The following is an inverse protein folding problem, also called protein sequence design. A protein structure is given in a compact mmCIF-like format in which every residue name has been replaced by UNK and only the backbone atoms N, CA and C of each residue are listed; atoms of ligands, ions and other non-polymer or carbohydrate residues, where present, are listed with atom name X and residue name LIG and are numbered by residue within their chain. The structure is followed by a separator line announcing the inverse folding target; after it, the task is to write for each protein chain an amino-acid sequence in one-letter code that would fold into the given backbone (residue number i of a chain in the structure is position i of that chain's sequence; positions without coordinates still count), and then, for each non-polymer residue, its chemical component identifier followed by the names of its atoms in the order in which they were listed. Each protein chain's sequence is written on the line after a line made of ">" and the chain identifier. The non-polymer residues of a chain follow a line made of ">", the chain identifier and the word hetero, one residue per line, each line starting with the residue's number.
data_IF_673154279874
#
_entry.id   IF_673154279874
#
_cell.length_a   1.000
_cell.length_b   1.000
_cell.length_c   1.000
_cell.angle_alpha   90.00
_cell.angle_beta   90.00
_cell.angle_gamma   90.00
#
_symmetry.space_group_name_H-M   'P 1'
#
loop_
_entity.id
_entity.type
_entity.pdbx_description
1 polymer ?
#
# COMPACT_ATOMS: atom_id res chain seq x y z
N UNK A 1 -16.44 16.31 -24.65
CA UNK A 1 -17.11 16.04 -25.01
C UNK A 1 -16.99 14.12 -25.59
N UNK A 2 -15.94 14.88 -25.80
CA UNK A 2 -15.40 13.05 -26.33
C UNK A 2 -14.75 12.07 -25.49
N UNK A 3 -13.79 12.97 -24.45
CA UNK A 3 -13.14 12.00 -23.48
C UNK A 3 -14.19 10.97 -22.64
N UNK A 4 -15.22 11.26 -22.17
CA UNK A 4 -15.70 10.54 -21.84
C UNK A 4 -16.93 9.51 -21.77
N UNK A 5 -16.64 9.77 -23.41
CA UNK A 5 -17.29 8.56 -24.41
C UNK A 5 -16.37 7.35 -24.36
N UNK A 6 -14.96 7.89 -25.09
CA UNK A 6 -13.91 6.63 -24.61
C UNK A 6 -14.29 5.86 -23.38
N UNK A 7 -14.05 7.13 -22.31
CA UNK A 7 -13.69 6.32 -21.02
C UNK A 7 -14.67 5.10 -20.43
N UNK A 8 -16.19 5.44 -20.56
CA UNK A 8 -17.40 4.27 -20.81
C UNK A 8 -17.28 3.56 -21.83
N UNK A 9 -16.75 3.75 -23.02
CA UNK A 9 -16.66 2.36 -24.02
C UNK A 9 -15.74 1.49 -23.26
N UNK A 10 -14.75 1.93 -22.64
CA UNK A 10 -13.12 0.89 -22.25
C UNK A 10 -14.25 0.18 -21.12
N UNK A 11 -14.89 1.12 -20.56
CA UNK A 11 -15.61 0.58 -18.91
C UNK A 11 -16.55 -0.84 -19.33
N UNK A 12 -17.21 -0.47 -20.30
CA UNK A 12 -18.03 -1.05 -21.21
C UNK A 12 -17.26 -2.27 -21.20
N UNK A 13 -16.19 -2.04 -22.30
CA UNK A 13 -15.04 -3.48 -22.83
C UNK A 13 -14.97 -4.76 -21.65
N UNK A 14 -14.81 -3.81 -20.34
CA UNK A 14 -13.88 -4.08 -19.48
C UNK A 14 -15.22 -5.39 -18.52
N UNK A 15 -15.98 -4.46 -18.51
CA UNK A 15 -17.51 -5.39 -18.06
C UNK A 15 -17.94 -6.38 -18.85
N UNK A 16 -17.50 -6.23 -20.02
CA UNK A 16 -18.25 -7.76 -21.01
C UNK A 16 -17.14 -8.52 -21.13
N UNK A 17 -15.31 -8.85 -20.63
CA UNK A 17 -14.76 -9.55 -20.51
C UNK A 17 -14.92 -10.64 -19.68
N UNK A 18 -15.05 -11.99 -20.40
CA UNK A 18 -15.15 -12.98 -19.63
C UNK A 18 -13.81 -13.24 -18.50
N UNK A 19 -12.89 -12.86 -19.12
CA UNK A 19 -11.72 -13.13 -18.12
C UNK A 19 -11.47 -11.96 -17.08
N UNK A 20 -11.89 -11.13 -17.46
CA UNK A 20 -11.84 -10.16 -16.19
C UNK A 20 -10.26 -9.35 -15.80
N UNK A 21 -9.53 -9.66 -16.29
CA UNK A 21 -8.20 -9.29 -16.47
C UNK A 21 -7.30 -8.52 -17.13
N UNK A 22 -7.55 -8.08 -17.38
CA UNK A 22 -6.82 -6.45 -18.51
C UNK A 22 -5.64 -6.31 -18.27
N UNK A 23 -4.62 -5.84 -18.77
CA UNK A 23 -3.26 -5.37 -19.15
C UNK A 23 -3.35 -4.09 -18.95
N UNK A 24 -2.61 -2.89 -18.03
CA UNK A 24 -3.11 -1.97 -18.02
C UNK A 24 -1.42 -1.57 -18.69
N UNK A 25 -1.33 -0.26 -19.38
CA UNK A 25 0.28 0.64 -19.73
C UNK A 25 -0.63 2.14 -19.17
N UNK A 26 0.86 3.02 -19.27
CA UNK A 26 0.59 4.52 -18.95
C UNK A 26 1.30 5.07 -20.14
N UNK A 27 -0.16 5.49 -21.36
CA UNK A 27 0.32 6.38 -22.67
C UNK A 27 0.50 7.62 -22.00
N UNK A 28 1.39 8.19 -23.10
CA UNK A 28 1.55 9.69 -23.25
C UNK A 28 0.51 10.64 -24.36
N UNK A 29 0.19 11.44 -24.10
CA UNK A 29 -0.95 11.92 -24.61
C UNK A 29 -0.54 13.51 -25.30
N UNK A 30 0.67 14.03 -24.57
CA UNK A 30 1.01 15.56 -24.90
C UNK A 30 2.06 15.45 -26.25
N UNK A 31 2.36 16.34 -26.49
CA UNK A 31 3.02 16.50 -27.38
C UNK A 31 5.06 16.08 -26.55
N UNK A 32 5.26 16.44 -25.69
CA UNK A 32 6.62 16.64 -25.42
C UNK A 32 6.06 15.62 -23.56
N UNK A 33 6.60 14.68 -23.34
CA UNK A 33 6.47 13.90 -22.07
C UNK A 33 7.79 13.98 -20.94
N UNK A 34 7.30 13.97 -19.57
CA UNK A 34 8.13 14.45 -19.00
C UNK A 34 9.10 13.03 -18.42
N UNK A 35 10.27 13.27 -18.16
CA UNK A 35 11.32 12.41 -17.59
C UNK A 35 10.98 10.71 -17.13
N UNK A 36 9.99 11.78 -15.98
CA UNK A 36 8.94 10.15 -15.08
C UNK A 36 7.89 9.62 -15.56
N UNK A 37 7.29 10.48 -16.81
CA UNK A 37 5.97 9.73 -16.90
C UNK A 37 7.01 8.70 -18.68
N UNK A 38 7.92 9.39 -19.32
CA UNK A 38 8.68 8.24 -20.69
C UNK A 38 9.17 7.14 -19.90
N UNK A 39 10.07 7.04 -18.20
CA UNK A 39 10.04 6.20 -17.45
C UNK A 39 9.19 4.76 -17.34
N UNK A 40 7.77 5.32 -17.32
CA UNK A 40 6.60 4.26 -16.65
C UNK A 40 6.39 4.25 -17.49
N UNK A 41 6.22 4.90 -19.19
CA UNK A 41 5.22 4.60 -20.11
C UNK A 41 6.30 3.22 -20.73
N UNK A 42 7.61 3.04 -20.73
CA UNK A 42 8.51 2.38 -21.39
C UNK A 42 8.26 0.77 -20.72
N UNK A 43 7.94 0.99 -19.72
CA UNK A 43 7.24 -0.12 -19.11
C UNK A 43 6.32 -0.97 -20.54
N UNK A 44 5.31 -0.50 -20.87
CA UNK A 44 4.29 -0.96 -21.67
C UNK A 44 3.13 -1.59 -20.95
N UNK A 45 2.68 -2.61 -21.52
CA UNK A 45 1.33 -3.15 -20.84
C UNK A 45 1.46 -3.73 -19.56
N UNK A 46 2.07 -3.58 -17.94
CA UNK A 46 2.65 -4.31 -17.16
C UNK A 46 1.57 -4.32 -15.97
N UNK A 47 1.13 -3.21 -15.80
CA UNK A 47 -0.07 -3.33 -14.35
C UNK A 47 -1.36 -3.82 -14.80
N UNK A 48 -1.53 -4.40 -13.49
CA UNK A 48 -2.52 -5.71 -13.49
C UNK A 48 -4.24 -4.31 -12.98
N UNK A 49 -3.81 -3.56 -12.91
CA UNK A 49 -5.14 -2.65 -12.83
C UNK A 49 -4.73 -1.37 -13.19
N UNK A 50 -6.11 -0.37 -13.41
CA UNK A 50 -6.17 0.96 -14.09
C UNK A 50 -5.47 1.41 -12.71
N UNK A 51 -6.22 1.43 -11.68
CA UNK A 51 -4.55 2.24 -10.61
C UNK A 51 -3.76 2.21 -10.58
N UNK A 52 -3.22 0.99 -10.78
CA UNK A 52 -1.58 0.99 -10.72
C UNK A 52 -1.13 1.53 -11.85
N UNK A 53 -1.31 1.56 -13.32
CA UNK A 53 -1.90 1.87 -14.29
C UNK A 53 -1.81 3.67 -14.17
N UNK A 54 -1.90 4.10 -13.01
CA UNK A 54 -2.22 5.54 -13.27
C UNK A 54 -3.90 6.27 -12.98
N UNK A 55 -4.92 5.63 -12.93
CA UNK A 55 -6.18 6.28 -13.14
C UNK A 55 -6.25 6.07 -11.80
N UNK A 56 -7.70 6.63 -12.09
CA UNK A 56 -8.27 7.75 -10.29
C UNK A 56 -7.89 9.11 -10.49
N UNK A 57 -7.18 10.05 -11.23
CA UNK A 57 -7.09 11.41 -11.00
C UNK A 57 -5.47 11.19 -10.10
N UNK A 58 -4.49 10.32 -10.07
CA UNK A 58 -3.30 10.63 -9.46
C UNK A 58 -2.55 11.31 -10.51
N UNK A 59 -2.16 12.41 -10.06
CA UNK A 59 -1.72 13.06 -10.36
C UNK A 59 -0.07 13.39 -10.05
N UNK A 60 0.66 12.32 -10.59
CA UNK A 60 2.21 12.20 -10.17
C UNK A 60 3.21 13.27 -9.90
N UNK A 61 2.87 14.25 -10.82
CA UNK A 61 3.56 15.46 -11.00
C UNK A 61 2.22 15.96 -11.56
N UNK A 62 2.96 18.39 -11.60
CA UNK A 62 2.18 18.66 -11.93
C UNK A 62 2.53 18.31 -13.76
N UNK A 63 0.80 18.86 -14.31
CA UNK A 63 1.09 18.53 -15.79
C UNK A 63 0.94 17.06 -16.42
N UNK A 64 1.40 16.00 -15.63
CA UNK A 64 0.56 14.89 -16.09
C UNK A 64 -0.10 14.75 -17.28
N UNK A 65 0.07 14.69 -18.10
CA UNK A 65 -0.57 14.25 -19.59
C UNK A 65 -1.04 12.39 -19.78
N UNK A 66 -0.62 11.69 -19.00
CA UNK A 66 -0.21 9.78 -19.26
C UNK A 66 -2.04 9.69 -18.74
N UNK A 67 -2.35 8.43 -19.66
CA UNK A 67 -3.64 7.76 -19.88
C UNK A 67 -3.20 6.80 -19.44
N UNK A 68 -4.08 5.60 -18.47
CA UNK A 68 -3.84 4.78 -17.90
C UNK A 68 -5.12 4.06 -19.32
N UNK A 69 -4.49 3.07 -20.15
CA UNK A 69 -4.73 2.28 -21.54
C UNK A 69 -5.11 0.80 -20.92
N UNK A 70 -6.19 0.01 -20.79
CA UNK A 70 -6.25 -1.56 -20.96
C UNK A 70 -5.70 -2.28 -22.26
N UNK A 71 -5.58 -3.56 -21.91
CA UNK A 71 -5.24 -4.22 -23.60
C UNK A 71 -6.12 -5.69 -23.34
N UNK A 72 -6.38 -6.01 -23.86
CA UNK A 72 -6.74 -7.52 -23.64
C UNK A 72 -5.84 -8.71 -24.68
N UNK A 73 -4.66 -8.98 -24.55
CA UNK A 73 -3.59 -9.71 -25.59
C UNK A 73 -2.58 -8.66 -26.31
N UNK A 74 -1.70 -8.78 -27.26
CA UNK A 74 -0.92 -8.10 -28.06
C UNK A 74 -1.51 -7.31 -29.11
N UNK A 75 -2.44 -6.53 -28.50
CA UNK A 75 -2.88 -5.09 -29.16
C UNK A 75 -1.85 -4.08 -29.30
N UNK A 76 -1.54 -3.75 -30.55
CA UNK A 76 -0.85 -2.86 -30.51
C UNK A 76 -1.31 -1.30 -30.38
N UNK A 77 -0.61 -0.32 -29.51
CA UNK A 77 -1.55 1.27 -29.59
C UNK A 77 -0.90 1.88 -31.14
N UNK A 78 -1.66 2.41 -31.84
CA UNK A 78 -1.07 2.94 -33.10
C UNK A 78 -0.78 4.44 -31.95
N UNK A 79 1.09 4.49 -32.49
CA UNK A 79 1.69 5.68 -32.02
C UNK A 79 1.97 5.28 -30.38
N UNK A 80 1.78 4.26 -29.88
CA UNK A 80 2.74 4.06 -28.83
C UNK A 80 3.70 2.93 -28.73
N UNK A 81 4.59 3.39 -28.49
CA UNK A 81 6.19 2.59 -28.67
C UNK A 81 6.76 2.69 -27.26
N UNK A 82 6.67 1.67 -26.73
CA UNK A 82 7.06 1.28 -25.38
C UNK A 82 8.58 1.25 -25.47
N UNK A 83 8.85 -0.12 -26.65
CA UNK A 83 10.61 0.05 -26.73
C UNK A 83 11.19 0.94 -27.04
N UNK A 84 10.66 1.97 -27.73
CA UNK A 84 11.29 3.49 -27.98
C UNK A 84 11.74 4.25 -26.59
N UNK A 85 10.24 4.16 -25.84
CA UNK A 85 10.39 5.02 -24.79
C UNK A 85 11.61 4.48 -23.19
N UNK A 86 11.31 3.07 -23.23
CA UNK A 86 12.37 2.34 -22.20
C UNK A 86 13.89 2.28 -23.00
N UNK A 87 14.22 2.46 -24.40
CA UNK A 87 15.33 2.97 -25.05
C UNK A 87 16.17 4.16 -24.70
N UNK A 88 14.65 5.07 -24.35
CA UNK A 88 15.44 6.61 -23.79
C UNK A 88 15.51 6.29 -22.47
N UNK A 89 15.25 5.78 -21.13
CA UNK A 89 15.78 5.21 -19.74
C UNK A 89 16.82 4.97 -19.52
N UNK A 90 17.43 3.97 -20.86
CA UNK A 90 18.03 2.64 -20.50
C UNK A 90 19.80 3.61 -21.30
N UNK A 91 19.12 4.37 -22.73
CA UNK A 91 20.57 5.22 -22.80
C UNK A 91 21.10 6.43 -21.40
N UNK A 92 20.09 7.36 -21.04
CA UNK A 92 20.19 7.58 -20.02
C UNK A 92 20.45 6.92 -18.18
N UNK A 93 20.28 5.74 -18.63
CA UNK A 93 20.92 4.78 -17.47
C UNK A 93 22.71 4.04 -17.55
N UNK A 94 22.90 4.60 -19.05
CA UNK A 94 24.13 3.80 -19.39
C UNK A 94 25.21 4.77 -18.89
N UNK A 95 26.57 4.24 -18.04
CA UNK A 95 27.56 4.53 -17.64
C UNK A 95 27.38 5.58 -16.41
N UNK A 96 25.98 5.08 -15.60
CA UNK A 96 25.48 5.61 -14.23
C UNK A 96 26.28 4.29 -13.37
N UNK A 97 27.08 4.73 -12.31
CA UNK A 97 27.47 3.54 -11.34
C UNK A 97 26.30 2.18 -11.09
N UNK A 98 27.03 1.00 -10.63
CA UNK A 98 25.69 0.27 -10.27
C UNK A 98 25.21 0.43 -8.93
N UNK A 99 23.87 0.29 -8.92
CA UNK A 99 22.76 0.80 -7.72
C UNK A 99 22.63 2.45 -7.59
N UNK A 100 22.78 2.97 -8.78
CA UNK A 100 22.14 4.63 -9.27
C UNK A 100 20.91 4.70 -9.14
N UNK A 101 20.26 5.81 -8.39
CA UNK A 101 19.23 5.40 -8.09
C UNK A 101 18.41 6.09 -9.50
N UNK A 102 16.85 5.88 -9.65
CA UNK A 102 15.98 6.40 -11.01
C UNK A 102 16.04 8.05 -10.82
N UNK A 103 16.41 8.39 -9.85
CA UNK A 103 16.07 9.86 -10.09
C UNK A 103 17.36 10.50 -10.94
N UNK A 104 18.72 10.12 -10.29
CA UNK A 104 19.87 10.02 -11.32
C UNK A 104 19.41 9.85 -12.52
N UNK A 105 19.38 8.67 -13.41
CA UNK A 105 18.64 8.37 -14.31
C UNK A 105 17.60 9.46 -15.03
N UNK A 106 16.94 9.76 -14.14
CA UNK A 106 15.43 11.06 -14.79
C UNK A 106 16.49 12.68 -14.66
N UNK A 107 17.69 12.56 -13.84
CA UNK A 107 18.27 13.74 -14.07
C UNK A 107 19.35 13.89 -15.26
N UNK A 108 20.05 12.78 -15.48
CA UNK A 108 20.10 12.32 -16.91
C UNK A 108 19.22 12.74 -18.27
N UNK A 109 18.23 12.12 -18.56
CA UNK A 109 17.12 12.31 -19.00
C UNK A 109 16.96 13.56 -19.61
N UNK A 110 16.93 14.39 -18.47
CA UNK A 110 16.67 15.97 -18.41
C UNK A 110 17.74 16.97 -19.17
N UNK A 111 19.15 15.86 -19.00
CA UNK A 111 19.98 17.28 -19.16
C UNK A 111 20.51 16.60 -20.79
N UNK A 112 20.32 15.16 -21.42
CA UNK A 112 20.53 14.53 -22.75
C UNK A 112 19.22 15.33 -23.52
N UNK A 113 18.20 15.98 -23.36
CA UNK A 113 17.20 16.30 -24.30
C UNK A 113 16.00 15.78 -24.60
N UNK A 114 15.19 15.71 -25.08
CA UNK A 114 14.03 15.00 -25.78
C UNK A 114 12.76 14.72 -24.88
N UNK A 115 12.57 14.84 -23.29
CA UNK A 115 11.53 15.14 -22.31
C UNK A 115 11.62 16.38 -22.36
N UNK A 116 10.15 16.92 -21.74
CA UNK A 116 10.40 18.14 -21.26
C UNK A 116 9.57 17.94 -19.67
N UNK A 117 9.80 18.16 -18.59
CA UNK A 117 8.86 18.75 -17.68
C UNK A 117 8.32 19.91 -17.23
N UNK A 118 7.29 20.12 -16.86
CA UNK A 118 6.67 21.05 -16.84
C UNK A 118 6.89 22.30 -15.53
N UNK A 119 6.82 23.85 -15.49
CA UNK A 119 7.29 24.83 -14.67
C UNK A 119 6.88 24.28 -13.44
N UNK A 120 8.04 23.99 -12.45
CA UNK A 120 7.90 23.88 -10.94
C UNK A 120 7.14 25.03 -10.65
N UNK A 121 5.45 24.51 -10.14
CA UNK A 121 5.02 25.49 -8.71
C UNK A 121 5.57 25.67 -7.66
N UNK A 122 6.32 26.81 -7.19
CA UNK A 122 6.01 27.01 -5.52
C UNK A 122 5.15 26.47 -4.82
N UNK A 123 5.77 25.18 -3.85
CA UNK A 123 4.94 24.41 -2.67
C UNK A 123 4.53 23.63 -3.05
N UNK A 124 4.73 22.86 -4.02
CA UNK A 124 3.86 21.41 -4.69
C UNK A 124 5.16 20.21 -4.56
N UNK A 125 4.45 19.57 -3.39
CA UNK A 125 5.43 18.67 -2.71
C UNK A 125 5.38 17.51 -3.91
N UNK A 126 6.36 16.97 -4.29
CA UNK A 126 6.33 15.66 -5.51
C UNK A 126 5.76 14.39 -4.45
N UNK A 127 4.45 14.48 -5.00
CA UNK A 127 3.70 13.50 -4.19
C UNK A 127 3.40 12.22 -5.23
N UNK A 128 3.97 11.72 -5.53
CA UNK A 128 4.18 10.70 -6.63
C UNK A 128 4.40 8.96 -6.01
N UNK A 129 3.92 8.37 -5.51
CA UNK A 129 4.63 6.25 -5.00
C UNK A 129 4.85 5.86 -6.23
N UNK A 130 6.44 5.30 -6.24
CA UNK A 130 6.48 4.45 -7.66
C UNK A 130 5.92 3.05 -7.37
N UNK A 131 5.86 2.35 -8.36
CA UNK A 131 5.77 0.88 -8.30
C UNK A 131 6.97 0.07 -8.19
N UNK A 132 6.55 -0.78 -7.61
CA UNK A 132 7.76 -1.81 -6.78
C UNK A 132 8.09 -2.67 -8.24
N UNK A 133 9.63 -2.86 -8.78
CA UNK A 133 10.35 -3.47 -9.38
C UNK A 133 10.03 -5.32 -9.94
N UNK A 134 10.29 -5.63 -10.69
CA UNK A 134 10.04 -7.56 -10.58
C UNK A 134 11.42 -7.90 -10.15
N UNK A 135 10.80 -9.37 -9.31
CA UNK A 135 12.11 -9.81 -9.38
C UNK A 135 13.41 -10.58 -10.39
N UNK A 136 14.54 -10.72 -10.29
CA UNK A 136 15.46 -11.36 -11.21
C UNK A 136 16.89 -10.93 -10.79
N UNK A 137 17.23 -12.16 -10.19
CA UNK A 137 18.82 -12.86 -10.07
C UNK A 137 20.09 -12.17 -10.02
N UNK A 138 20.75 -12.22 -9.29
CA UNK A 138 22.26 -12.88 -8.56
C UNK A 138 23.22 -12.07 -9.21
N UNK A 139 23.97 -11.21 -8.36
CA UNK A 139 25.53 -11.18 -8.89
C UNK A 139 26.50 -11.22 -7.40
N UNK A 140 26.99 -12.43 -6.91
CA UNK A 140 28.28 -12.72 -5.86
C UNK A 140 27.74 -11.90 -4.26
N UNK A 141 28.00 -13.51 -3.77
CA UNK A 141 27.40 -12.83 -2.03
C UNK A 141 27.95 -12.19 -1.47
N UNK A 142 26.99 -11.91 -0.84
CA UNK A 142 27.41 -10.67 0.71
C UNK A 142 27.37 -12.03 2.08
N UNK A 143 28.41 -10.94 2.52
CA UNK A 143 28.42 -11.70 4.02
C UNK A 143 26.67 -11.83 4.79
N UNK A 144 26.54 -12.55 5.60
CA UNK A 144 25.34 -12.77 6.56
C UNK A 144 24.16 -11.92 6.67
N UNK A 145 23.11 -11.92 5.32
CA UNK A 145 22.57 -10.78 5.37
C UNK A 145 21.25 -10.43 6.83
N UNK A 146 21.69 -9.65 7.35
CA UNK A 146 21.12 -8.50 8.41
C UNK A 146 19.72 -8.46 8.16
N UNK A 147 18.73 -9.07 8.52
CA UNK A 147 17.29 -9.11 8.41
C UNK A 147 16.85 -7.44 8.18
N UNK A 148 16.62 -7.28 7.10
CA UNK A 148 16.13 -5.55 6.67
C UNK A 148 14.71 -5.95 7.42
N UNK A 149 14.05 -4.88 7.94
CA UNK A 149 13.02 -3.98 8.68
C UNK A 149 12.18 -3.95 7.78
N UNK A 150 10.45 -4.31 7.36
CA UNK A 150 10.01 -4.03 6.43
C UNK A 150 9.55 -2.36 6.55
N UNK A 151 9.59 -1.55 5.84
CA UNK A 151 8.82 0.11 6.10
C UNK A 151 7.50 0.17 5.46
N UNK A 152 6.39 0.53 6.31
CA UNK A 152 5.09 0.70 5.09
C UNK A 152 5.37 1.99 4.79
N UNK A 153 4.98 2.19 3.01
CA UNK A 153 5.05 3.37 2.91
C UNK A 153 3.91 4.23 3.02
N UNK A 154 4.90 5.40 3.32
CA UNK A 154 4.00 6.46 4.21
C UNK A 154 3.74 6.39 5.79
N UNK A 155 4.85 4.95 6.44
CA UNK A 155 4.69 5.31 7.80
C UNK A 155 4.93 6.63 8.73
N UNK A 156 5.74 7.58 8.33
CA UNK A 156 6.03 8.01 8.72
C UNK A 156 4.49 9.42 9.01
N UNK A 157 3.52 9.04 9.03
CA UNK A 157 2.14 9.05 8.85
C UNK A 157 1.15 8.56 9.62
N UNK A 158 1.55 7.34 10.24
CA UNK A 158 0.81 6.42 11.46
C UNK A 158 0.89 7.34 12.60
N UNK A 159 -0.23 6.75 13.27
CA UNK A 159 -0.11 8.14 14.01
C UNK A 159 0.68 7.34 15.55
N UNK A 160 0.67 5.79 15.49
CA UNK A 160 1.63 5.90 16.53
C UNK A 160 3.26 5.46 16.31
N UNK A 161 3.55 5.81 14.87
CA UNK A 161 5.25 6.24 14.84
C UNK A 161 5.16 7.52 14.80
N UNK A 162 4.67 8.36 15.49
CA UNK A 162 4.64 10.19 15.19
C UNK A 162 6.16 10.20 16.63
N UNK A 163 7.12 10.92 16.29
CA UNK A 163 8.51 11.13 17.71
C UNK A 163 9.30 10.14 17.09
N UNK A 164 8.63 8.76 16.60
CA UNK A 164 9.69 7.60 16.20
C UNK A 164 10.83 7.98 15.14
N UNK A 165 12.24 7.84 15.03
CA UNK A 165 12.95 8.38 14.36
C UNK A 165 14.60 8.25 14.38
N UNK A 166 15.20 7.65 13.38
CA UNK A 166 16.66 7.45 13.45
C UNK A 166 16.86 5.75 14.21
N UNK A 167 15.32 5.24 13.79
CA UNK A 167 15.71 3.84 14.71
C UNK A 167 16.54 2.80 13.71
N UNK A 168 17.56 2.08 14.09
CA UNK A 168 18.39 1.12 12.98
C UNK A 168 17.11 -0.43 12.81
N UNK A 169 17.94 -1.05 11.68
CA UNK A 169 17.12 -2.42 11.64
C UNK A 169 17.37 -2.93 12.89
N UNK A 170 18.73 -3.48 13.20
CA UNK A 170 19.08 -3.90 14.24
C UNK A 170 18.45 -3.48 15.62
N UNK A 171 18.14 -2.49 16.21
CA UNK A 171 17.59 -1.85 17.11
C UNK A 171 15.91 -2.47 17.22
N UNK A 172 15.47 -2.10 15.91
CA UNK A 172 13.87 -2.67 15.33
C UNK A 172 13.67 -4.44 15.59
N UNK A 173 14.75 -4.78 15.48
CA UNK A 173 14.15 -6.88 15.45
C UNK A 173 14.31 -6.72 16.62
N UNK A 174 15.71 -5.95 17.61
CA UNK A 174 15.77 -6.06 19.37
C UNK A 174 14.34 -5.95 19.76
N UNK A 175 13.97 -4.70 19.36
CA UNK A 175 12.58 -3.95 19.79
C UNK A 175 11.30 -5.36 19.69
N UNK A 176 11.47 -6.03 18.86
CA UNK A 176 10.57 -7.07 18.18
C UNK A 176 10.52 -8.33 18.68
N UNK A 177 12.01 -8.68 19.39
CA UNK A 177 12.26 -9.70 19.98
C UNK A 177 11.94 -9.56 21.45
N UNK A 178 12.09 -8.12 22.27
CA UNK A 178 11.30 -7.88 23.29
C UNK A 178 9.93 -7.93 23.55
N UNK A 179 9.23 -7.58 22.60
CA UNK A 179 8.10 -7.73 22.39
C UNK A 179 7.20 -8.97 22.60
N UNK A 180 8.40 -10.15 22.52
CA UNK A 180 8.08 -11.61 22.54
C UNK A 180 7.88 -12.49 21.33
N UNK A 181 8.10 -11.51 19.92
CA UNK A 181 8.14 -11.93 18.25
C UNK A 181 9.19 -12.60 18.01
N UNK A 182 9.87 -13.52 17.72
CA UNK A 182 11.17 -14.11 16.98
C UNK A 182 11.24 -13.28 15.42
N UNK A 183 11.78 -12.50 15.18
CA UNK A 183 12.14 -12.26 14.08
C UNK A 183 12.70 -13.25 13.27
N UNK A 184 13.09 -14.63 13.16
CA UNK A 184 13.31 -15.50 12.44
C UNK A 184 12.18 -15.88 11.79
N UNK A 185 10.66 -15.76 12.74
CA UNK A 185 9.46 -16.37 11.75
C UNK A 185 9.31 -15.51 10.91
N UNK A 186 9.01 -13.75 11.61
CA UNK A 186 8.78 -12.78 10.61
C UNK A 186 9.41 -11.75 11.26
N UNK A 187 9.61 -10.90 10.78
CA UNK A 187 9.83 -9.28 10.46
C UNK A 187 9.30 -8.46 10.17
N UNK A 188 8.68 -8.42 11.65
CA UNK A 188 7.62 -7.37 11.35
C UNK A 188 7.72 -5.72 10.83
N UNK A 189 6.58 -4.92 10.58
CA UNK A 189 6.56 -3.54 10.40
C UNK A 189 7.03 -2.85 11.32
N UNK A 190 7.67 -1.58 11.94
CA UNK A 190 7.88 -1.25 12.20
C UNK A 190 6.82 -0.63 13.21
N UNK A 191 5.66 -0.38 12.71
CA UNK A 191 4.59 0.32 13.22
C UNK A 191 3.63 -1.04 14.36
N UNK A 192 3.95 -2.28 14.09
CA UNK A 192 3.62 -3.32 14.61
C UNK A 192 4.36 -3.59 16.03
N UNK A 193 5.40 -3.42 15.82
CA UNK A 193 6.51 -3.68 16.93
C UNK A 193 6.00 -2.50 17.70
N UNK A 194 5.54 -1.03 17.00
CA UNK A 194 5.38 -0.33 17.97
C UNK A 194 3.63 -0.55 18.79
N UNK A 195 3.01 -0.90 18.07
CA UNK A 195 2.18 -1.88 18.59
C UNK A 195 1.84 -2.25 20.27
N UNK A 196 3.13 -3.43 19.66
CA UNK A 196 2.74 -4.75 20.74
C UNK A 196 3.88 -4.33 22.14
N UNK A 197 4.89 -3.19 22.18
CA UNK A 197 5.21 -2.54 22.91
C UNK A 197 4.32 -2.03 24.02
N UNK A 198 3.58 -1.11 23.13
CA UNK A 198 2.09 -0.37 23.72
C UNK A 198 1.38 -1.25 24.66
N UNK A 199 0.90 -2.47 23.88
CA UNK A 199 0.04 -3.19 24.02
C UNK A 199 0.19 -4.00 25.29
N UNK A 200 1.53 -4.35 25.42
CA UNK A 200 2.36 -4.86 26.59
C UNK A 200 2.58 -4.20 27.75
N UNK A 201 3.06 -2.94 27.82
CA UNK A 201 3.16 -2.12 28.45
C UNK A 201 1.39 -1.66 29.44
N UNK A 202 0.36 -2.06 28.91
CA UNK A 202 -0.62 -1.74 29.30
C UNK A 202 -1.80 -3.22 29.67
N UNK A 203 -0.45 -4.44 29.74
CA UNK A 203 -0.43 -5.71 30.47
C UNK A 203 -0.78 -6.71 29.93
N UNK A 204 -1.13 -6.60 28.18
CA UNK A 204 -1.26 -7.16 27.31
C UNK A 204 -0.89 -8.29 26.50
N UNK A 205 -0.78 -8.94 26.33
CA UNK A 205 0.31 -10.18 26.04
C UNK A 205 -0.50 -10.90 24.69
N UNK A 206 0.48 -10.98 23.42
CA UNK A 206 0.36 -11.76 22.11
C UNK A 206 1.18 -12.85 21.79
N UNK A 207 0.16 -13.38 20.76
CA UNK A 207 1.07 -14.42 19.95
C UNK A 207 0.95 -14.02 19.02
N UNK A 208 1.93 -13.38 18.01
CA UNK A 208 1.73 -13.42 16.39
C UNK A 208 1.71 -14.39 16.15
N UNK A 209 1.00 -14.32 15.11
CA UNK A 209 0.06 -15.05 14.03
C UNK A 209 0.99 -14.80 12.44
N UNK A 210 2.29 -15.89 12.12
CA UNK A 210 3.44 -15.31 10.92
C UNK A 210 2.05 -15.46 9.83
N UNK A 211 2.52 -14.83 8.76
CA UNK A 211 1.73 -14.66 7.91
C UNK A 211 2.07 -16.17 6.54
N UNK A 212 1.41 -16.07 6.57
CA UNK A 212 1.16 -17.26 5.55
C UNK A 212 1.20 -16.82 3.96
N UNK A 213 2.29 -17.84 3.63
CA UNK A 213 3.41 -17.13 2.23
C UNK A 213 3.28 -18.41 1.42
N UNK A 214 2.07 -19.53 1.56
CA UNK A 214 2.15 -20.53 0.66
C UNK A 214 0.64 -20.47 0.27
N UNK A 215 -0.74 -20.25 0.83
CA UNK A 215 -1.72 -19.92 0.65
C UNK A 215 -2.30 -19.23 0.67
N UNK A 216 -1.75 -18.09 1.26
CA UNK A 216 -1.93 -16.40 0.88
C UNK A 216 -3.26 -16.13 1.81
N UNK A 217 -3.89 -17.11 2.33
CA UNK A 217 -4.49 -17.11 3.26
C UNK A 217 -5.18 -15.77 3.74
N UNK A 218 -6.33 -15.51 4.13
CA UNK A 218 -6.83 -14.20 5.18
C UNK A 218 -6.71 -14.48 6.49
N UNK A 219 -5.36 -14.57 7.46
CA UNK A 219 -5.22 -15.26 8.86
C UNK A 219 -5.58 -13.81 9.73
N UNK A 220 -5.83 -13.67 11.28
CA UNK A 220 -5.60 -12.97 11.54
C UNK A 220 -4.51 -12.81 12.39
N UNK A 221 -4.04 -11.43 12.65
CA UNK A 221 -2.21 -10.81 12.78
C UNK A 221 -2.05 -11.47 14.24
N UNK A 222 -2.82 -11.42 14.84
CA UNK A 222 -2.19 -11.97 16.10
C UNK A 222 -3.41 -12.90 16.89
N UNK A 223 -2.74 -13.65 18.44
CA UNK A 223 -3.78 -13.79 19.53
C UNK A 223 -3.48 -13.30 20.44
N UNK A 224 -4.64 -12.31 21.18
CA UNK A 224 -4.86 -11.71 22.46
C UNK A 224 -4.55 -13.02 23.57
N UNK A 225 -4.03 -13.36 24.38
CA UNK A 225 -3.89 -14.18 25.41
C UNK A 225 -4.64 -14.04 26.47
N UNK A 226 -5.15 -12.67 27.10
CA UNK A 226 -5.62 -12.69 28.11
C UNK A 226 -7.37 -12.56 27.45
N UNK A 227 -7.89 -11.97 26.48
CA UNK A 227 -9.32 -12.08 25.79
C UNK A 227 -9.52 -13.51 25.26
N UNK A 228 -8.30 -14.20 24.57
CA UNK A 228 -8.43 -15.41 24.32
C UNK A 228 -9.00 -15.31 22.58
N UNK A 229 -8.91 -14.17 22.42
CA UNK A 229 -9.26 -13.54 20.98
C UNK A 229 -8.30 -13.93 20.03
N UNK A 230 -8.25 -14.27 18.25
CA UNK A 230 -8.08 -13.62 17.36
C UNK A 230 -8.22 -12.11 16.69
N UNK A 231 -7.00 -11.60 16.83
CA UNK A 231 -7.31 -10.00 16.37
C UNK A 231 -6.82 -9.89 15.21
N UNK A 232 -7.41 -8.70 14.35
CA UNK A 232 -6.22 -7.72 13.47
C UNK A 232 -6.11 -6.47 13.32
N UNK A 233 -4.65 -6.48 13.35
CA UNK A 233 -4.58 -4.85 13.71
C UNK A 233 -4.66 -4.08 12.72
N UNK A 234 -5.06 -2.97 12.82
CA UNK A 234 -5.07 -1.34 12.19
C UNK A 234 -4.25 -0.29 12.85
N UNK A 235 -3.45 -0.23 12.29
CA UNK A 235 -2.74 0.79 12.47
C UNK A 235 -3.17 2.34 11.43
N UNK A 236 -3.82 3.08 12.32
CA UNK A 236 -4.40 4.34 11.45
C UNK A 236 -3.33 5.62 11.51
N UNK A 237 -3.36 6.35 10.41
CA UNK A 237 -2.95 7.83 9.96
C UNK A 237 -4.19 8.90 10.12
N UNK A 238 -5.14 8.68 10.85
CA UNK A 238 -6.16 9.40 10.82
C UNK A 238 -7.03 8.85 12.23
N UNK A 239 -7.37 9.86 12.84
CA UNK A 239 -8.68 9.39 13.53
C UNK A 239 -9.89 10.26 13.08
N UNK A 240 -10.45 10.35 11.86
CA UNK A 240 -11.50 10.06 11.13
C UNK A 240 -12.29 8.98 11.32
N UNK A 241 -13.48 8.68 11.72
CA UNK A 241 -14.44 7.52 11.40
C UNK A 241 -14.09 6.63 9.97
N UNK A 242 -14.42 7.44 8.71
CA UNK A 242 -14.26 7.05 7.24
C UNK A 242 -13.00 6.27 6.74
N UNK A 243 -12.22 6.54 7.72
CA UNK A 243 -10.98 6.04 7.39
C UNK A 243 -10.99 4.61 7.92
N UNK A 244 -11.45 4.74 9.36
CA UNK A 244 -10.83 3.30 9.88
C UNK A 244 -11.95 2.82 9.84
N UNK A 245 -13.62 3.08 9.42
CA UNK A 245 -14.74 1.96 9.33
C UNK A 245 -14.37 1.36 7.62
N UNK A 246 -13.72 1.78 7.00
CA UNK A 246 -13.09 1.74 5.63
C UNK A 246 -12.09 0.59 5.63
N UNK A 247 -10.81 0.53 6.85
CA UNK A 247 -9.85 -0.18 6.49
C UNK A 247 -10.48 -1.33 7.30
N UNK A 248 -11.51 -1.82 8.29
CA UNK A 248 -12.29 -2.75 9.02
C UNK A 248 -13.36 -3.15 7.40
N UNK A 249 -13.75 -2.42 7.28
CA UNK A 249 -14.80 -3.08 5.80
C UNK A 249 -14.20 -4.00 4.71
N UNK A 250 -12.72 -3.25 4.37
CA UNK A 250 -12.44 -3.61 3.68
C UNK A 250 -11.95 -5.24 3.65
N UNK A 251 -10.75 -5.12 4.95
CA UNK A 251 -10.41 -6.05 5.28
C UNK A 251 -11.45 -7.73 5.86
N UNK A 252 -12.58 -6.92 6.50
CA UNK A 252 -13.65 -7.97 6.69
C UNK A 252 -14.42 -8.96 5.78
N UNK A 253 -14.68 -8.22 4.73
CA UNK A 253 -15.16 -8.20 3.21
C UNK A 253 -14.27 -9.08 2.33
N UNK A 254 -12.84 -8.90 2.48
CA UNK A 254 -11.95 -9.92 1.71
C UNK A 254 -11.83 -11.36 2.50
N UNK A 255 -11.67 -11.06 3.59
CA UNK A 255 -11.56 -12.50 4.40
C UNK A 255 -12.48 -13.25 4.18
N UNK A 256 -13.82 -12.66 3.84
CA UNK A 256 -15.34 -13.83 3.74
C UNK A 256 -15.04 -13.81 2.06
N UNK A 257 -15.03 -13.27 0.91
CA UNK A 257 -14.78 -13.64 -0.40
C UNK A 257 -13.65 -14.93 -0.98
N UNK A 258 -12.66 -14.51 0.33
CA UNK A 258 -11.67 -16.03 -0.27
C UNK A 258 -11.68 -16.66 0.31
N UNK A 259 -12.49 -17.69 1.29
CA UNK A 259 -12.69 -18.70 1.76
C UNK A 259 -14.23 -19.36 1.85
N UNK A 260 -14.58 -20.25 1.36
CA UNK A 260 -15.50 -20.89 0.87
C UNK A 260 -15.81 -22.12 2.33
N UNK A 261 -14.96 -22.07 3.00
CA UNK A 261 -15.34 -22.98 4.07
C UNK A 261 -15.09 -21.61 5.80
N UNK A 262 -15.94 -21.83 6.72
CA UNK A 262 -15.86 -21.30 7.73
C UNK A 262 -14.20 -21.97 8.65
N UNK A 263 -13.33 -21.04 8.40
CA UNK A 263 -12.12 -21.56 9.15
C UNK A 263 -11.72 -19.83 10.07
N UNK A 264 -11.72 -19.22 9.45
CA UNK A 264 -11.12 -17.83 9.88
C UNK A 264 -11.45 -16.23 9.89
N UNK A 265 -12.68 -15.53 10.17
CA UNK A 265 -13.40 -14.97 9.74
C UNK A 265 -12.95 -13.64 10.54
N UNK A 266 -12.06 -12.93 10.15
CA UNK A 266 -11.57 -11.26 10.83
C UNK A 266 -13.03 -10.39 11.24
N UNK A 267 -13.37 -10.96 12.64
CA UNK A 267 -14.49 -10.22 13.04
C UNK A 267 -14.33 -9.54 14.54
N UNK A 268 -12.69 -9.21 14.92
CA UNK A 268 -12.43 -8.68 15.87
C UNK A 268 -11.13 -8.12 15.46
N UNK A 269 -11.01 -6.75 15.74
CA UNK A 269 -9.96 -5.65 15.77
C UNK A 269 -9.45 -4.55 16.50
N UNK A 270 -8.67 -4.74 16.26
CA UNK A 270 -8.10 -3.35 17.39
C UNK A 270 -7.38 -2.49 16.66
N UNK A 271 -8.20 -1.51 16.84
CA UNK A 271 -7.02 -0.13 15.92
C UNK A 271 -6.63 0.61 17.22
N UNK A 272 -5.27 0.60 16.50
CA UNK A 272 -4.26 1.69 17.11
C UNK A 272 -4.30 3.05 16.32
N UNK A 273 -4.27 4.12 16.81
CA UNK A 273 -4.48 5.12 16.77
C UNK A 273 -3.22 6.13 17.15
N UNK A 274 -2.12 5.71 17.70
CA UNK A 274 -1.27 6.21 18.31
C UNK A 274 -1.22 6.93 19.81
N UNK A 275 -0.45 7.73 19.54
CA UNK A 275 -0.96 8.95 21.26
C UNK A 275 -2.26 10.07 21.21
N UNK A 276 -2.81 9.57 19.41
CA UNK A 276 -4.05 10.68 19.59
C UNK A 276 -5.26 10.13 20.54
N UNK A 277 -5.47 11.11 21.24
CA UNK A 277 -6.63 10.56 21.55
C UNK A 277 -8.17 10.03 21.31
N UNK A 278 -9.11 9.25 21.48
CA UNK A 278 -10.19 8.82 21.06
C UNK A 278 -11.37 9.88 21.28
N UNK A 279 -12.07 11.06 20.79
CA UNK A 279 -12.81 11.70 20.69
C UNK A 279 -14.16 10.71 21.02
N UNK A 280 -15.53 11.50 21.81
CA UNK A 280 -16.69 11.04 22.10
C UNK A 280 -17.30 10.78 20.87
N UNK A 281 -17.17 11.95 19.46
CA UNK A 281 -17.67 11.85 18.51
C UNK A 281 -16.89 10.43 17.61
N UNK A 282 -15.99 9.98 17.51
CA UNK A 282 -15.51 9.17 17.31
C UNK A 282 -16.06 7.39 17.83
N UNK A 283 -15.97 7.38 18.93
CA UNK A 283 -16.45 6.45 19.68
C UNK A 283 -17.73 6.11 19.56
N UNK A 284 -18.87 7.33 19.58
CA UNK A 284 -20.05 7.16 18.99
C UNK A 284 -20.46 6.76 17.88
N UNK A 285 -19.85 7.42 16.97
CA UNK A 285 -19.90 6.44 15.65
C UNK A 285 -18.97 4.81 15.42
N UNK A 286 -18.33 4.22 16.07
CA UNK A 286 -17.93 3.17 16.02
C UNK A 286 -18.83 2.16 16.66
N UNK A 287 -19.21 2.69 17.68
CA UNK A 287 -20.43 1.75 18.68
C UNK A 287 -21.69 1.92 17.23
N UNK A 288 -21.85 2.62 16.57
CA UNK A 288 -22.70 2.42 15.71
C UNK A 288 -22.24 1.72 13.92
N UNK A 289 -21.26 1.00 13.98
CA UNK A 289 -20.34 0.79 13.16
C UNK A 289 -20.80 -0.16 12.33
N UNK A 290 -21.71 -1.33 12.97
CA UNK A 290 -22.33 -2.70 12.61
C UNK A 290 -23.57 -1.95 11.90
N UNK A 291 -24.50 -0.97 12.46
CA UNK A 291 -25.34 -0.47 11.83
C UNK A 291 -25.33 0.06 10.76
N UNK A 292 -24.16 0.67 10.39
CA UNK A 292 -23.73 1.66 9.21
C UNK A 292 -23.10 0.43 8.12
N UNK A 293 -22.76 -0.53 8.48
CA UNK A 293 -22.38 -1.66 7.51
C UNK A 293 -22.79 -3.01 8.08
N UNK A 294 -24.13 -3.29 7.49
CA UNK A 294 -25.80 -4.10 7.66
C UNK A 294 -25.43 -5.41 7.21
N UNK A 295 -24.25 -5.04 5.82
CA UNK A 295 -23.76 -6.15 5.24
C UNK A 295 -22.94 -7.28 6.01
N UNK A 296 -23.20 -8.67 5.85
CA UNK A 296 -22.42 -9.77 6.54
C UNK A 296 -21.25 -9.87 6.51
N UNK A 297 -20.57 -9.57 5.36
CA UNK A 297 -19.64 -9.55 5.31
C UNK A 297 -18.79 -8.36 5.74
N UNK A 298 -19.14 -7.92 6.35
CA UNK A 298 -18.54 -6.34 6.77
C UNK A 298 -18.76 -6.35 8.52
N UNK A 299 -19.72 -7.03 9.00
CA UNK A 299 -19.71 -6.75 10.25
C UNK A 299 -19.01 -7.43 11.40
N UNK A 300 -18.72 -7.01 11.83
CA UNK A 300 -17.64 -7.68 12.91
C UNK A 300 -18.02 -7.86 14.62
N UNK A 301 -17.70 -8.62 15.06
CA UNK A 301 -17.82 -8.60 16.58
C UNK A 301 -17.36 -8.27 17.65
N UNK A 302 -16.16 -7.90 17.45
CA UNK A 302 -15.36 -7.02 18.50
C UNK A 302 -14.87 -6.24 18.07
N UNK A 303 -14.89 -4.68 18.34
CA UNK A 303 -13.90 -3.85 18.35
C UNK A 303 -13.36 -3.15 19.39
N UNK A 304 -11.70 -2.98 19.44
CA UNK A 304 -11.17 -2.10 20.38
C UNK A 304 -10.39 -0.67 19.33
N UNK A 305 -10.15 -0.16 20.33
CA UNK A 305 -9.14 1.30 20.18
C UNK A 305 -7.96 1.21 21.18
N UNK A 306 -6.96 1.13 20.77
CA UNK A 306 -5.65 1.44 21.39
C UNK A 306 -5.38 3.16 21.33
N UNK A 307 -5.37 3.92 22.10
CA UNK A 307 -5.14 5.46 22.08
C UNK A 307 -4.03 5.75 23.29
N UNK A 308 -3.94 7.33 23.32
CA UNK A 308 -2.87 7.55 23.97
C UNK A 308 -3.47 7.34 25.63
N UNK A 309 -4.46 6.99 26.35
CA UNK A 309 -5.26 6.77 27.62
C UNK A 309 -5.47 5.32 28.00
N UNK A 310 -5.15 4.53 27.08
CA UNK A 310 -4.92 2.92 27.03
C UNK A 310 -6.22 2.15 26.21
N UNK A 311 -7.03 0.80 25.68
CA UNK A 311 -7.33 0.23 25.22
C UNK A 311 -8.51 0.26 25.73
N UNK A 312 -9.64 0.28 24.53
CA UNK A 312 -10.93 0.97 24.66
C UNK A 312 -11.69 0.08 24.43
N UNK A 313 -12.72 -0.97 24.42
CA UNK A 313 -14.00 -1.64 24.26
C UNK A 313 -15.06 -0.76 23.53
N UNK A 314 -15.38 -1.40 22.17
CA UNK A 314 -16.17 -0.25 21.75
C UNK A 314 -17.42 -1.33 22.13
N UNK A 315 -18.64 -0.85 22.52
CA UNK A 315 -20.15 -1.64 22.69
C UNK A 315 -20.68 -1.92 21.28
N UNK A 316 -20.40 -2.92 19.99
CA UNK A 316 -21.08 -1.98 19.10
C UNK A 316 -22.42 -2.28 18.82
N UNK A 317 -23.32 -1.62 18.31
CA UNK A 317 -24.78 -1.69 18.14
C UNK A 317 -25.00 -2.46 16.57
#
# INVERSE_FOLDING_TARGET
>A
MAVHAAQRRQMADIAADPTRRPRWARVPRGRVTCAFCTMLAGRGFVYTSEEAGGGLGNVYHAHCDCEPVPTWGEAKLTGYDPGRLDAIYLQAKAGLPAGASYRDVLSRMRANGGVADSPAVPGGGSGGKPPKPPKGTAAAAPEPDEPKVPHSPGESRILSMRGVSGVSDVEWLERQKAAGVDPSLEVLYSHETVFLERFEALGNHVRWIPKDKVDATATNDFEWLEAGELCELKSMTSTKYQHIAKRISESAASAMDNHGVVKDCKDCYVIDIGHARMSDKLASQLVAYNVRHPDQKTRIRRLFVMDADGLHEIGLK
#
